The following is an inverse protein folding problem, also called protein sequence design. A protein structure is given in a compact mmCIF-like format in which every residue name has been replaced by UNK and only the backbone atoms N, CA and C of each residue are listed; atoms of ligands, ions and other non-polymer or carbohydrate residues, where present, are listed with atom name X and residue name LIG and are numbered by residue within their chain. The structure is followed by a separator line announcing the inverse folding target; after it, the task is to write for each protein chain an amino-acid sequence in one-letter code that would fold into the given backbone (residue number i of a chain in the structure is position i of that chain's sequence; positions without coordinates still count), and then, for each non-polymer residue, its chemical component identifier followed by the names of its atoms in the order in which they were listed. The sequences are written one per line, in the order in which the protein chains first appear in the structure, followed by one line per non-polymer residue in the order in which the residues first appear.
data_IF_902337703958
#
_entry.id   IF_902337703958
#
_cell.length_a   1.000
_cell.length_b   1.000
_cell.length_c   1.000
_cell.angle_alpha   90.00
_cell.angle_beta   90.00
_cell.angle_gamma   90.00
#
_symmetry.space_group_name_H-M   'P 1'
#
loop_
_entity.id
_entity.type
_entity.pdbx_description
1 polymer ?
#
# COMPACT_ATOMS: atom_id res chain seq x y z
N UNK A 1 -36.06 12.01 -23.69
CA UNK A 1 -34.40 12.13 -24.15
C UNK A 1 -33.97 11.42 -23.22
N UNK A 2 -33.92 10.55 -23.49
CA UNK A 2 -33.17 9.46 -22.60
C UNK A 2 -31.39 9.66 -22.33
N UNK A 3 -30.78 9.61 -21.40
CA UNK A 3 -29.09 9.47 -21.22
C UNK A 3 -28.60 8.25 -21.54
N UNK A 4 -27.63 7.82 -22.62
CA UNK A 4 -27.03 7.12 -22.82
C UNK A 4 -25.82 6.81 -21.44
N UNK A 5 -26.12 6.21 -20.51
CA UNK A 5 -24.94 5.54 -19.36
C UNK A 5 -23.87 4.86 -20.65
N UNK A 6 -22.33 5.20 -20.28
CA UNK A 6 -21.58 4.51 -21.11
C UNK A 6 -21.16 3.02 -20.21
N UNK A 7 -21.75 1.98 -20.62
CA UNK A 7 -21.52 0.62 -19.87
C UNK A 7 -19.77 0.46 -20.40
N UNK A 8 -19.12 0.56 -19.13
CA UNK A 8 -17.67 0.00 -19.48
C UNK A 8 -17.52 -1.35 -18.81
N UNK A 9 -17.78 -2.41 -20.39
CA UNK A 9 -17.70 -3.30 -19.84
C UNK A 9 -17.24 -4.65 -18.94
N UNK A 10 -17.32 -5.23 -18.14
CA UNK A 10 -17.03 -5.43 -17.06
C UNK A 10 -15.68 -6.96 -17.40
N UNK A 11 -15.39 -6.94 -19.09
CA UNK A 11 -14.73 -8.27 -19.34
C UNK A 11 -12.76 -7.57 -19.40
N UNK A 12 -12.71 -5.90 -19.59
CA UNK A 12 -11.70 -5.29 -19.59
C UNK A 12 -11.18 -5.37 -17.90
N UNK A 13 -12.20 -4.84 -16.85
CA UNK A 13 -11.92 -5.38 -15.33
C UNK A 13 -11.09 -6.72 -15.17
N UNK A 14 -11.80 -7.53 -15.90
CA UNK A 14 -11.54 -9.10 -15.36
C UNK A 14 -9.89 -9.41 -16.23
N UNK A 15 -9.69 -8.64 -17.58
CA UNK A 15 -8.41 -9.01 -18.50
C UNK A 15 -7.33 -8.64 -17.46
N UNK A 16 -7.54 -7.35 -16.80
CA UNK A 16 -6.27 -6.47 -15.80
C UNK A 16 -5.76 -7.24 -14.58
N UNK A 17 -7.12 -7.79 -14.33
CA UNK A 17 -7.10 -8.48 -12.76
C UNK A 17 -6.32 -10.04 -13.00
N UNK A 18 -6.40 -10.26 -14.10
CA UNK A 18 -5.43 -11.40 -14.42
C UNK A 18 -4.01 -11.37 -14.89
N UNK A 19 -3.91 -10.20 -15.70
CA UNK A 19 -2.62 -9.91 -15.90
C UNK A 19 -1.49 -9.61 -14.85
N UNK A 20 -1.99 -9.60 -13.48
CA UNK A 20 -1.20 -9.44 -12.50
C UNK A 20 -0.46 -10.72 -12.33
N UNK A 21 -0.90 -12.00 -12.58
CA UNK A 21 -0.75 -13.11 -12.33
C UNK A 21 0.54 -14.18 -13.13
N UNK A 22 1.39 -13.46 -13.83
CA UNK A 22 2.21 -13.76 -15.04
C UNK A 22 3.68 -12.92 -15.36
N UNK A 23 4.38 -13.42 -14.67
CA UNK A 23 5.78 -13.18 -14.92
C UNK A 23 6.73 -14.03 -14.48
N UNK A 24 6.49 -15.71 -15.19
CA UNK A 24 7.24 -16.33 -15.14
C UNK A 24 8.95 -16.31 -15.90
N UNK A 25 9.76 -15.24 -15.10
CA UNK A 25 11.27 -15.92 -15.42
C UNK A 25 11.99 -16.43 -14.46
N UNK A 26 12.90 -17.20 -14.76
CA UNK A 26 13.60 -18.50 -14.23
C UNK A 26 14.15 -18.01 -12.35
N UNK A 27 13.51 -18.76 -11.95
CA UNK A 27 13.09 -18.54 -10.67
C UNK A 27 14.03 -18.47 -9.22
N UNK A 28 15.47 -18.54 -9.99
CA UNK A 28 16.21 -18.82 -8.52
C UNK A 28 17.52 -17.68 -8.61
N UNK A 29 17.82 -17.31 -9.55
CA UNK A 29 18.93 -16.33 -9.36
C UNK A 29 18.18 -14.75 -9.47
N UNK A 30 16.87 -14.69 -10.17
CA UNK A 30 15.84 -13.44 -9.69
C UNK A 30 15.39 -13.62 -8.18
N UNK A 31 15.13 -14.26 -7.28
CA UNK A 31 14.64 -14.73 -6.31
C UNK A 31 15.78 -13.99 -5.14
N UNK A 32 16.82 -14.92 -5.40
CA UNK A 32 18.00 -14.66 -4.85
C UNK A 32 18.71 -13.22 -4.85
N UNK A 33 18.72 -12.44 -5.63
CA UNK A 33 18.93 -11.41 -5.95
C UNK A 33 18.08 -10.05 -5.23
N UNK A 34 16.63 -10.55 -5.40
CA UNK A 34 15.66 -9.74 -4.96
C UNK A 34 15.51 -10.11 -2.92
N UNK A 35 16.16 -11.36 -2.99
CA UNK A 35 16.11 -11.37 -1.22
C UNK A 35 17.12 -11.16 -0.75
N UNK A 36 18.70 -11.05 -1.49
CA UNK A 36 19.51 -10.33 -0.72
C UNK A 36 19.26 -8.52 -0.87
N UNK A 37 18.66 -8.26 -1.70
CA UNK A 37 18.23 -6.91 -1.67
C UNK A 37 17.33 -6.59 -0.46
N UNK A 38 16.70 -7.32 -0.56
CA UNK A 38 15.55 -6.78 0.20
C UNK A 38 15.49 -7.68 1.71
N UNK A 39 16.96 -7.91 2.20
CA UNK A 39 17.06 -8.96 3.33
C UNK A 39 16.74 -8.37 4.58
N UNK A 40 16.85 -7.16 4.41
CA UNK A 40 17.20 -5.84 5.86
C UNK A 40 15.42 -5.73 5.97
N UNK A 41 14.22 -6.56 5.49
CA UNK A 41 13.07 -6.37 5.68
C UNK A 41 12.72 -7.37 6.06
N UNK A 42 11.81 -7.18 7.44
CA UNK A 42 11.40 -8.69 7.88
C UNK A 42 9.93 -8.82 8.20
N UNK A 43 9.04 -9.55 8.14
CA UNK A 43 7.59 -9.83 8.36
C UNK A 43 7.46 -10.18 10.24
N UNK A 44 6.64 -9.42 10.87
CA UNK A 44 6.34 -9.61 12.15
C UNK A 44 4.99 -10.07 12.20
N UNK A 45 5.02 -11.05 13.45
CA UNK A 45 3.45 -10.96 14.00
C UNK A 45 2.45 -10.28 13.87
N UNK A 46 1.36 -9.99 12.79
CA UNK A 46 0.23 -9.00 12.85
C UNK A 46 -1.09 -9.43 12.70
N UNK A 47 -1.86 -9.25 13.73
CA UNK A 47 -3.25 -9.55 14.00
C UNK A 47 -4.04 -8.38 14.91
N UNK A 48 -5.67 -8.44 15.28
CA UNK A 48 -6.20 -8.12 15.96
C UNK A 48 -5.79 -7.64 17.48
N UNK A 49 -4.72 -8.91 17.73
CA UNK A 49 -4.43 -8.77 19.19
C UNK A 49 -3.62 -7.72 19.62
N UNK A 50 -2.81 -7.09 18.19
CA UNK A 50 -1.30 -6.59 18.29
C UNK A 50 -1.06 -4.95 17.34
N UNK A 51 -2.80 -5.05 16.60
CA UNK A 51 -2.92 -3.72 16.00
C UNK A 51 -3.96 -3.04 15.72
N UNK A 52 -4.03 -2.12 16.13
CA UNK A 52 -5.25 -1.05 16.11
C UNK A 52 -5.80 -0.60 14.67
N UNK A 53 -5.16 -1.27 13.74
CA UNK A 53 -5.63 -1.26 12.69
C UNK A 53 -6.65 -1.72 12.08
N UNK A 54 -7.00 -2.80 13.15
CA UNK A 54 -7.89 -4.07 12.86
C UNK A 54 -9.28 -3.23 13.76
N UNK A 55 -9.44 -2.47 14.50
CA UNK A 55 -10.30 -1.45 15.01
C UNK A 55 -10.47 -0.31 14.24
N UNK A 56 -9.96 -0.22 13.04
CA UNK A 56 -10.50 0.98 12.05
C UNK A 56 -11.99 1.14 11.56
N UNK A 57 -12.02 2.48 11.72
CA UNK A 57 -14.10 2.12 11.35
C UNK A 57 -14.07 2.11 10.12
N UNK A 58 -12.94 2.42 8.88
CA UNK A 58 -13.39 2.15 7.37
C UNK A 58 -13.47 0.49 6.97
N UNK A 59 -12.70 -0.44 8.07
CA UNK A 59 -12.94 -2.16 7.99
C UNK A 59 -14.59 -2.15 8.42
N UNK A 60 -15.53 -1.58 9.04
CA UNK A 60 -16.84 -2.01 9.47
C UNK A 60 -17.11 -1.84 8.08
N UNK A 61 -17.15 -0.40 7.16
CA UNK A 61 -17.44 -0.07 6.23
C UNK A 61 -17.57 -1.20 5.16
N UNK A 62 -16.01 -1.93 4.81
CA UNK A 62 -15.90 -1.77 3.52
C UNK A 62 -15.41 -3.40 3.99
N UNK A 63 -15.40 -4.24 4.99
CA UNK A 63 -15.85 -5.66 5.56
C UNK A 63 -16.94 -5.89 6.39
N UNK A 64 -18.24 -5.33 6.38
CA UNK A 64 -19.38 -5.41 7.05
C UNK A 64 -19.72 -6.93 7.55
N UNK A 65 -18.89 -7.81 7.01
CA UNK A 65 -19.44 -9.49 7.21
C UNK A 65 -18.23 -10.04 7.80
N UNK A 66 -17.27 -9.06 8.10
CA UNK A 66 -15.90 -9.78 8.60
C UNK A 66 -15.25 -10.71 7.95
N UNK A 67 -15.41 -10.56 6.23
CA UNK A 67 -14.83 -11.86 5.55
C UNK A 67 -13.64 -12.16 6.20
N UNK A 68 -12.99 -13.39 5.66
CA UNK A 68 -11.57 -13.66 5.88
C UNK A 68 -10.57 -12.75 5.38
N UNK A 69 -9.24 -12.62 6.09
CA UNK A 69 -8.22 -11.54 5.49
C UNK A 69 -7.24 -11.84 5.68
N UNK A 70 -6.40 -11.41 4.24
CA UNK A 70 -4.72 -12.21 4.52
C UNK A 70 -4.43 -10.89 5.18
N UNK A 71 -3.22 -11.01 6.07
CA UNK A 71 -2.48 -9.60 6.52
C UNK A 71 -1.44 -9.68 6.56
N UNK A 72 -0.54 -8.84 6.45
CA UNK A 72 1.13 -8.94 7.17
C UNK A 72 1.58 -7.73 7.53
N UNK A 73 2.88 -7.46 8.17
CA UNK A 73 3.24 -6.42 8.74
C UNK A 73 4.85 -6.62 7.81
N UNK A 74 5.28 -5.96 7.14
CA UNK A 74 6.48 -5.84 6.57
C UNK A 74 7.23 -4.55 7.48
N UNK A 75 8.60 -5.41 8.21
CA UNK A 75 9.42 -4.20 8.82
C UNK A 75 10.35 -3.99 8.38
N UNK A 76 11.12 -2.37 8.33
CA UNK A 76 12.39 -2.35 7.96
C UNK A 76 13.06 -1.34 9.14
N UNK A 77 13.48 -1.78 9.72
CA UNK A 77 14.80 -0.85 11.37
C UNK A 77 15.96 -0.55 10.82
N UNK A 78 16.27 0.79 10.15
CA UNK A 78 17.14 1.79 10.00
C UNK A 78 18.05 2.36 11.26
N UNK A 79 19.06 2.20 11.19
CA UNK A 79 20.03 3.12 12.38
C UNK A 79 20.10 4.62 11.75
N UNK A 80 20.12 5.10 12.92
CA UNK A 80 19.79 6.50 12.66
C UNK A 80 20.82 7.46 11.85
N UNK A 81 21.95 6.94 12.02
CA UNK A 81 23.49 7.16 11.27
C UNK A 81 23.20 7.39 9.72
N UNK A 82 22.08 6.78 9.30
CA UNK A 82 21.82 6.63 7.80
C UNK A 82 20.16 7.20 7.60
N UNK A 83 19.90 7.11 8.78
CA UNK A 83 18.88 8.40 8.40
C UNK A 83 18.67 10.07 7.98
N UNK A 84 18.28 10.29 7.05
CA UNK A 84 18.34 11.73 6.88
C UNK A 84 18.46 12.28 7.58
N UNK A 85 19.15 13.24 8.31
CA UNK A 85 18.88 13.80 9.60
C UNK A 85 17.74 15.37 9.57
N UNK A 86 17.31 15.32 8.59
CA UNK A 86 16.13 16.55 8.88
C UNK A 86 14.88 16.22 8.67
N UNK A 87 14.71 14.48 8.33
CA UNK A 87 13.53 14.18 9.13
C UNK A 87 13.33 13.48 10.25
N UNK A 88 14.77 13.30 10.65
CA UNK A 88 14.74 12.65 12.21
C UNK A 88 14.66 13.78 13.29
N UNK A 89 14.72 15.09 12.79
CA UNK A 89 14.60 16.15 13.31
C UNK A 89 13.29 16.33 13.61
N UNK A 90 12.33 15.94 12.57
CA UNK A 90 11.10 16.97 12.36
C UNK A 90 10.23 15.58 13.04
N UNK A 91 10.92 14.54 13.07
CA UNK A 91 9.90 13.45 13.44
C UNK A 91 9.89 13.20 15.15
N UNK A 92 11.10 13.45 15.88
CA UNK A 92 11.26 13.84 17.24
C UNK A 92 10.69 15.23 17.80
N UNK A 93 10.36 16.53 16.75
CA UNK A 93 9.36 17.54 17.29
C UNK A 93 7.98 16.77 16.86
N UNK A 94 7.58 16.03 16.31
CA UNK A 94 6.49 15.29 15.79
C UNK A 94 5.52 16.23 14.61
N UNK A 95 6.96 16.07 13.86
CA UNK A 95 6.25 16.25 12.47
C UNK A 95 6.29 15.35 11.77
N UNK A 96 5.56 15.48 10.40
CA UNK A 96 4.73 14.54 9.44
C UNK A 96 6.16 14.38 8.78
N UNK A 97 7.43 14.76 8.13
CA UNK A 97 8.17 14.54 7.24
C UNK A 97 8.80 13.22 6.77
N UNK A 98 8.47 12.43 7.82
CA UNK A 98 9.34 11.13 7.94
C UNK A 98 8.60 10.58 7.41
N UNK A 99 6.96 10.17 7.39
CA UNK A 99 6.11 8.82 6.67
C UNK A 99 5.87 10.13 5.58
N UNK A 100 5.56 10.85 5.22
CA UNK A 100 5.58 11.69 4.23
C UNK A 100 6.32 11.28 3.13
N UNK A 101 7.98 11.38 3.78
CA UNK A 101 9.19 10.92 2.53
C UNK A 101 8.90 9.20 2.56
N UNK A 102 8.23 8.82 3.53
CA UNK A 102 8.33 7.53 3.02
C UNK A 102 7.02 6.81 2.04
N UNK A 103 6.17 7.35 2.30
CA UNK A 103 5.20 6.99 1.20
C UNK A 103 5.18 7.94 0.22
N UNK A 104 6.32 8.97 0.00
CA UNK A 104 6.62 9.75 -1.34
C UNK A 104 7.55 8.41 -2.17
N UNK A 105 8.39 7.65 -1.48
CA UNK A 105 9.27 6.37 -1.23
C UNK A 105 8.66 5.67 -1.64
N UNK A 106 7.35 4.70 -1.56
CA UNK A 106 6.76 3.86 -2.11
C UNK A 106 5.97 3.77 -3.34
N UNK A 107 5.16 5.11 -3.24
CA UNK A 107 4.27 5.68 -4.46
C UNK A 107 5.26 5.85 -5.81
N UNK A 108 6.21 7.03 -5.55
CA UNK A 108 7.24 7.36 -6.23
C UNK A 108 9.01 6.59 -6.07
N UNK A 109 8.78 5.92 -5.96
CA UNK A 109 9.99 4.96 -6.06
C UNK A 109 9.77 3.73 -6.75
N UNK A 110 11.23 2.54 -7.07
CA UNK A 110 11.35 1.73 -8.06
C UNK A 110 10.10 0.70 -8.26
N UNK A 111 10.17 0.43 -6.43
CA UNK A 111 9.29 -0.41 -5.88
C UNK A 111 7.99 -0.38 -7.20
N UNK A 112 7.20 0.45 -6.94
CA UNK A 112 5.75 0.49 -7.61
C UNK A 112 6.21 1.09 -8.91
N UNK A 113 7.55 1.40 -9.55
CA UNK A 113 7.50 1.31 -10.87
C UNK A 113 6.86 1.22 -11.74
N UNK A 114 6.83 -0.28 -11.87
CA UNK A 114 6.16 -1.13 -12.70
C UNK A 114 4.87 -1.36 -12.63
N UNK A 115 4.01 -1.31 -11.47
CA UNK A 115 2.68 -1.41 -11.22
C UNK A 115 2.27 0.11 -11.59
N UNK A 116 2.70 0.90 -11.05
CA UNK A 116 2.48 2.68 -11.55
C UNK A 116 1.78 2.70 -13.14
N UNK A 117 3.04 1.95 -13.81
CA UNK A 117 2.72 2.11 -15.17
C UNK A 117 1.78 0.76 -15.87
N UNK A 118 1.22 0.05 -15.18
CA UNK A 118 0.16 -0.80 -15.43
C UNK A 118 -1.23 -0.14 -15.16
N UNK A 119 -0.94 0.70 -13.77
CA UNK A 119 -2.31 1.36 -13.64
C UNK A 119 -2.85 2.18 -14.01
N UNK A 120 -1.52 3.10 -15.15
CA UNK A 120 -1.96 4.31 -15.71
C UNK A 120 -2.53 3.89 -17.15
N UNK A 121 -3.15 2.87 -17.12
CA UNK A 121 -4.09 1.50 -17.88
C UNK A 121 -5.45 2.30 -18.12
N UNK A 122 -5.80 2.80 -16.14
CA UNK A 122 -7.15 2.63 -15.62
C UNK A 122 -7.39 4.08 -15.52
N UNK A 123 -6.59 5.20 -16.35
CA UNK A 123 -6.58 6.85 -16.38
C UNK A 123 -7.17 7.32 -17.06
N UNK A 124 -9.00 7.90 -16.85
CA UNK A 124 -9.81 8.69 -17.49
C UNK A 124 -10.13 10.17 -17.17
N UNK A 125 -11.09 10.27 -17.37
CA UNK A 125 -11.31 11.76 -17.23
C UNK A 125 -12.26 11.70 -15.54
N UNK A 126 -12.75 10.51 -14.94
CA UNK A 126 -12.90 10.70 -13.38
C UNK A 126 -12.07 10.41 -12.42
N UNK A 127 -10.95 10.51 -12.46
CA UNK A 127 -9.82 10.24 -11.63
C UNK A 127 -8.39 11.05 -12.16
N UNK A 128 -8.63 12.13 -13.06
CA UNK A 128 -7.53 13.06 -13.95
C UNK A 128 -6.62 13.43 -12.74
N UNK A 129 -7.12 13.89 -11.57
CA UNK A 129 -6.90 14.69 -10.36
C UNK A 129 -6.30 13.66 -9.53
N UNK A 130 -5.75 12.71 -9.72
CA UNK A 130 -5.00 11.70 -8.88
C UNK A 130 -3.93 11.91 -8.67
N UNK A 131 -3.02 11.63 -8.38
CA UNK A 131 -1.15 11.40 -8.75
C UNK A 131 -0.93 10.12 -9.37
N UNK A 132 -0.24 10.46 -10.03
CA UNK A 132 -0.06 9.66 -11.50
C UNK A 132 1.48 9.60 -11.79
N UNK A 133 2.46 10.77 -11.71
CA UNK A 133 3.39 10.47 -12.36
C UNK A 133 4.87 10.93 -11.02
N UNK A 134 5.67 9.56 -11.42
CA UNK A 134 7.02 10.28 -10.26
C UNK A 134 6.94 11.42 -9.93
N UNK A 135 6.84 12.14 -10.35
CA UNK A 135 7.28 13.84 -9.63
C UNK A 135 6.32 14.38 -9.00
N UNK A 136 5.12 14.05 -8.99
CA UNK A 136 3.22 14.39 -7.83
C UNK A 136 3.80 13.62 -7.01
N UNK A 137 3.88 12.04 -7.52
CA UNK A 137 4.24 11.48 -5.51
C UNK A 137 5.45 11.67 -4.79
N UNK A 138 6.09 11.88 -5.42
CA UNK A 138 7.50 12.27 -4.46
C UNK A 138 7.38 13.55 -3.60
N UNK A 139 6.35 14.61 -4.49
CA UNK A 139 6.33 15.87 -4.06
C UNK A 139 5.00 16.11 -2.86
N UNK A 140 4.16 15.40 -3.35
CA UNK A 140 2.67 15.38 -2.00
C UNK A 140 2.90 14.99 -0.69
N UNK A 141 2.20 16.13 -0.36
CA UNK A 141 2.43 15.57 1.31
C UNK A 141 1.37 14.58 1.93
N UNK A 142 0.76 13.88 1.34
CA UNK A 142 -0.27 13.13 1.39
C UNK A 142 -1.63 13.30 2.02
N UNK A 143 -2.31 14.74 2.16
CA UNK A 143 -3.48 14.53 3.25
C UNK A 143 -4.35 14.06 2.73
N UNK A 144 -5.26 13.28 3.74
CA UNK A 144 -6.71 12.68 3.59
C UNK A 144 -7.52 13.11 2.67
N UNK A 145 -8.09 12.41 1.72
CA UNK A 145 -8.67 12.30 0.09
C UNK A 145 -7.24 12.61 -0.61
N UNK A 146 -6.21 12.33 -0.67
CA UNK A 146 -5.56 12.47 -1.96
C UNK A 146 -5.41 11.13 -2.27
N UNK A 147 -6.16 10.89 -3.32
CA UNK A 147 -6.04 9.51 -4.36
C UNK A 147 -4.81 9.41 -5.57
N UNK A 148 -4.36 8.46 -4.97
CA UNK A 148 -2.95 7.85 -5.82
C UNK A 148 -3.32 6.93 -6.58
N UNK A 149 -2.84 6.88 -8.20
CA UNK A 149 -3.26 6.35 -9.39
C UNK A 149 -4.55 5.39 -9.52
N UNK A 150 -5.48 6.16 -9.21
CA UNK A 150 -6.82 5.25 -9.25
C UNK A 150 -7.17 3.76 -8.28
N UNK A 151 -6.43 3.98 -7.39
CA UNK A 151 -6.10 2.70 -6.78
C UNK A 151 -5.95 2.59 -5.42
N UNK A 152 -5.75 3.89 -4.79
CA UNK A 152 -5.13 4.35 -3.42
C UNK A 152 -5.51 5.56 -3.00
N UNK A 153 -6.32 5.69 -1.35
CA UNK A 153 -6.86 6.83 -1.08
C UNK A 153 -6.82 7.06 0.36
N UNK A 154 -5.37 8.19 0.98
CA UNK A 154 -5.17 8.35 1.87
C UNK A 154 -6.73 8.78 2.63
N UNK A 155 -6.82 8.04 4.21
CA UNK A 155 -7.90 8.57 4.71
C UNK A 155 -7.59 9.18 6.13
N UNK A 156 -6.22 8.91 6.51
CA UNK A 156 -6.29 9.24 7.83
C UNK A 156 -4.18 9.45 7.69
N UNK A 157 -3.79 10.46 8.46
CA UNK A 157 -2.66 11.33 8.95
C UNK A 157 -2.47 11.65 9.92
N UNK A 158 -1.18 10.59 10.58
CA UNK A 158 -0.79 11.13 11.76
C UNK A 158 1.21 12.05 11.94
N UNK A 159 1.70 12.32 12.84
CA UNK A 159 2.97 12.62 12.53
C UNK A 159 3.61 11.18 12.35
N UNK A 160 3.60 9.93 12.58
CA UNK A 160 4.31 8.71 12.47
C UNK A 160 3.77 7.70 11.11
N UNK A 161 2.27 7.66 10.66
CA UNK A 161 1.88 7.44 10.20
C UNK A 161 0.49 7.84 8.92
N UNK A 162 0.63 7.06 7.88
CA UNK A 162 -0.53 7.27 6.90
C UNK A 162 -1.17 5.62 6.64
N UNK A 163 -2.57 6.12 6.55
CA UNK A 163 -3.81 4.94 6.58
C UNK A 163 -4.30 5.20 5.31
N UNK A 164 -4.46 4.20 4.51
CA UNK A 164 -5.13 4.41 3.36
C UNK A 164 -6.12 3.07 3.10
N UNK A 165 -7.06 3.31 2.41
CA UNK A 165 -8.03 1.97 1.41
C UNK A 165 -7.48 1.66 0.08
N UNK A 166 -7.11 0.54 -0.16
CA UNK A 166 -6.76 0.42 -1.77
C UNK A 166 -7.82 -0.55 -2.14
N UNK A 167 -8.07 -0.13 -3.28
CA UNK A 167 -9.11 -0.78 -4.14
C UNK A 167 -9.23 -0.23 -5.35
N UNK A 168 -9.79 -0.69 -6.66
CA UNK A 168 -10.13 0.13 -7.64
C UNK A 168 -11.11 1.24 -7.86
N UNK A 169 -10.83 2.22 -8.17
CA UNK A 169 -12.13 3.38 -7.77
C UNK A 169 -12.32 3.83 -6.68
N UNK A 170 -11.38 4.03 -5.58
CA UNK A 170 -12.13 4.12 -4.43
C UNK A 170 -12.38 5.59 -3.99
N UNK A 171 -12.46 6.91 -5.01
CA UNK A 171 -13.39 7.53 -4.82
C UNK A 171 -14.88 7.45 -6.03
N UNK A 172 -14.95 6.28 -6.55
CA UNK A 172 -16.12 6.43 -7.84
C UNK A 172 -16.98 5.74 -6.86
N UNK A 173 -17.24 6.07 -5.37
CA UNK A 173 -18.60 5.46 -4.61
C UNK A 173 -18.87 5.90 -3.28
N UNK A 174 -19.29 7.00 -3.15
CA UNK A 174 -20.06 7.85 -1.62
C UNK A 174 -21.28 7.37 -2.00
N UNK A 175 -21.95 6.03 -0.93
CA UNK A 175 -20.96 5.80 0.28
C UNK A 175 -20.27 5.04 0.08
N UNK A 176 -18.90 4.75 0.80
CA UNK A 176 -17.55 4.13 0.14
C UNK A 176 -18.77 2.26 0.66
N UNK A 177 -18.87 1.36 -0.22
CA UNK A 177 -19.07 0.05 0.28
C UNK A 177 -18.20 -0.97 -0.16
N UNK A 178 -18.45 -2.02 0.25
CA UNK A 178 -17.40 -2.97 -0.10
C UNK A 178 -17.13 -3.19 -1.77
N UNK A 179 -16.02 -3.25 -1.65
CA UNK A 179 -15.44 -3.68 -3.38
C UNK A 179 -14.74 -5.17 -2.84
N UNK A 180 -14.45 -5.96 -4.23
CA UNK A 180 -13.63 -7.04 -4.56
C UNK A 180 -12.25 -6.52 -4.23
N UNK A 181 -11.53 -7.47 -3.57
CA UNK A 181 -9.83 -7.25 -3.62
C UNK A 181 -9.75 -5.83 -2.65
N UNK A 182 -10.70 -5.52 -1.63
CA UNK A 182 -10.27 -4.22 -1.15
C UNK A 182 -9.19 -4.41 -0.11
N UNK A 183 -8.25 -3.79 0.18
CA UNK A 183 -7.50 -3.36 1.45
C UNK A 183 -7.52 -2.42 2.07
N UNK A 184 -7.17 -2.30 3.73
CA UNK A 184 -6.71 -1.64 4.22
C UNK A 184 -5.17 -1.74 5.12
N UNK A 185 -4.52 -0.69 4.60
CA UNK A 185 -3.32 -0.41 5.04
C UNK A 185 -3.07 0.46 5.19
N UNK A 186 -1.55 0.73 6.62
CA UNK A 186 -0.90 1.77 7.33
C UNK A 186 0.57 1.32 6.63
N UNK A 187 0.99 2.51 6.28
CA UNK A 187 2.63 2.96 6.55
C UNK A 187 2.78 3.60 7.59
N UNK A 188 3.97 3.63 8.26
CA UNK A 188 4.37 3.84 9.37
C UNK A 188 5.42 4.26 9.75
N UNK A 189 6.08 5.55 10.55
CA UNK A 189 7.63 5.72 10.38
C UNK A 189 7.79 5.71 12.06
N UNK A 190 8.32 4.97 12.73
CA UNK A 190 8.46 5.38 14.57
C UNK A 190 9.65 5.85 14.88
N UNK A 191 10.54 6.38 15.62
CA UNK A 191 11.82 6.75 16.30
C UNK A 191 11.73 5.97 17.63
N UNK A 192 12.79 4.81 17.43
CA UNK A 192 13.16 4.00 18.83
C UNK A 192 14.56 4.55 19.76
N UNK A 193 14.27 5.75 20.15
CA UNK A 193 15.43 6.26 20.81
C UNK A 193 16.22 5.51 22.00
N UNK A 194 15.58 4.14 22.46
CA UNK A 194 16.24 3.06 22.97
C UNK A 194 17.64 2.45 22.10
N UNK A 195 16.25 2.08 20.95
CA UNK A 195 17.58 0.93 19.99
C UNK A 195 18.46 1.57 18.88
N UNK A 196 17.96 3.52 19.12
CA UNK A 196 18.35 4.37 18.03
C UNK A 196 18.24 4.10 16.69
N UNK A 197 17.04 3.57 16.20
CA UNK A 197 16.72 2.74 14.97
C UNK A 197 15.11 3.85 14.76
N UNK A 198 14.84 3.79 13.13
CA UNK A 198 13.79 4.37 13.13
C UNK A 198 13.21 2.75 12.11
N UNK A 199 11.61 2.65 12.96
CA UNK A 199 11.76 1.47 12.46
C UNK A 199 10.31 2.27 11.17
N UNK A 200 10.10 1.29 9.99
CA UNK A 200 9.56 1.42 8.53
C UNK A 200 8.57 0.84 8.75
N UNK A 201 7.30 0.41 8.80
CA UNK A 201 6.15 -0.71 8.73
C UNK A 201 5.51 -0.18 7.05
N UNK A 202 5.03 -1.70 6.48
CA UNK A 202 3.46 -1.35 5.78
C UNK A 202 2.97 -2.43 6.73
N UNK A 203 2.00 -2.48 7.04
CA UNK A 203 0.85 -3.13 7.32
C UNK A 203 -0.82 -3.14 6.86
N UNK A 204 -0.71 -4.29 6.10
CA UNK A 204 -2.00 -4.74 4.80
C UNK A 204 -3.42 -5.66 6.20
N UNK A 205 -4.01 -5.30 5.35
CA UNK A 205 -5.43 -6.19 5.58
C UNK A 205 -6.11 -6.32 4.56
N UNK A 206 -6.17 -7.22 3.51
CA UNK A 206 -6.50 -7.99 2.52
C UNK A 206 -7.85 -8.53 2.27
N UNK A 207 -8.88 -8.33 2.00
CA UNK A 207 -9.98 -9.27 2.19
C UNK A 207 -10.99 -8.99 0.63
N UNK A 208 -11.99 -10.04 0.52
CA UNK A 208 -12.93 -9.72 -0.46
C UNK A 208 -13.85 -8.99 0.20
N UNK A 209 -14.44 -8.09 -0.32
CA UNK A 209 -15.98 -7.17 0.62
C UNK A 209 -17.06 -7.22 0.27
N UNK A 210 -16.67 -7.86 -1.00
CA UNK A 210 -17.93 -8.51 -1.92
C UNK A 210 -18.71 -9.76 -1.92
N UNK A 211 -17.57 -10.62 -1.49
CA UNK A 211 -17.71 -12.09 -1.46
C UNK A 211 -18.33 -12.57 0.04
N UNK A 212 -19.80 -13.29 -0.82
CA UNK A 212 -20.78 -13.90 0.28
C UNK A 212 -20.77 -14.97 1.31
N UNK A 213 -19.44 -15.82 0.74
CA UNK A 213 -19.06 -17.28 0.84
C UNK A 213 -18.14 -17.40 1.43
N UNK A 214 -17.02 -16.37 1.22
CA UNK A 214 -15.39 -16.18 1.86
C UNK A 214 -15.26 -16.95 2.70
N UNK A 215 -14.81 -17.98 2.76
CA UNK A 215 -14.00 -19.37 3.80
C UNK A 215 -12.64 -19.46 3.66
N UNK A 216 -11.99 -18.78 2.64
CA UNK A 216 -10.69 -18.78 3.28
C UNK A 216 -9.76 -17.49 2.63
N UNK A 217 -8.44 -17.48 3.31
CA UNK A 217 -7.74 -16.45 2.91
C UNK A 217 -7.96 -15.72 1.34
N UNK A 218 -7.63 -15.42 0.83
CA UNK A 218 -7.41 -14.44 -0.33
C UNK A 218 -6.27 -14.45 -0.81
N UNK A 219 -5.33 -14.55 -0.06
CA UNK A 219 -3.88 -14.96 -0.43
C UNK A 219 -2.97 -16.00 0.41
N UNK A 220 -3.71 -17.19 0.55
CA UNK A 220 -3.27 -18.35 0.79
C UNK A 220 -2.16 -19.04 0.10
N UNK A 221 -1.07 -19.96 0.28
CA UNK A 221 0.07 -20.11 -0.28
C UNK A 221 0.85 -19.60 -1.19
N UNK A 222 0.90 -19.91 -2.42
CA UNK A 222 1.76 -19.03 -3.07
C UNK A 222 1.32 -17.61 -3.91
N UNK A 223 0.31 -17.73 -4.08
CA UNK A 223 0.23 -15.69 -4.08
C UNK A 223 0.36 -14.83 -3.11
N UNK A 224 0.37 -15.30 -1.47
CA UNK A 224 0.98 -15.06 -0.52
C UNK A 224 2.20 -14.63 -0.58
N UNK A 225 2.63 -15.76 -0.55
CA UNK A 225 4.28 -15.86 -0.96
C UNK A 225 4.57 -14.77 -1.54
N UNK A 226 4.06 -14.31 -2.89
CA UNK A 226 4.42 -13.33 -3.53
C UNK A 226 4.11 -11.98 -3.57
N UNK A 227 3.02 -11.85 -3.06
CA UNK A 227 2.79 -10.37 -2.15
C UNK A 227 3.79 -10.37 -0.99
N UNK A 228 4.05 -11.22 0.01
CA UNK A 228 5.47 -10.70 0.78
C UNK A 228 6.58 -10.30 0.14
N UNK A 229 7.12 -11.09 -0.72
CA UNK A 229 8.51 -10.63 -1.72
C UNK A 229 7.90 -8.93 -2.44
N UNK A 230 6.83 -8.56 -2.86
CA UNK A 230 6.53 -7.63 -3.40
C UNK A 230 6.83 -6.38 -2.45
N UNK A 231 6.04 -6.81 -1.16
CA UNK A 231 6.10 -6.11 -0.27
C UNK A 231 7.28 -5.39 0.69
N UNK A 232 7.96 -6.57 0.32
CA UNK A 232 9.48 -6.33 0.88
C UNK A 232 10.36 -5.16 -0.20
N UNK A 233 10.26 -5.58 -1.45
CA UNK A 233 10.36 -4.40 -2.57
C UNK A 233 9.82 -3.09 -2.42
N UNK A 234 8.57 -3.24 -2.14
CA UNK A 234 8.07 -1.55 -2.10
C UNK A 234 8.45 -0.99 -0.47
N UNK A 235 8.72 -1.58 0.44
CA UNK A 235 9.20 -1.11 2.06
C UNK A 235 10.81 -0.85 1.78
N UNK A 236 11.36 -1.75 0.90
CA UNK A 236 13.18 -1.22 1.00
C UNK A 236 13.34 0.07 -0.41
N UNK A 237 12.21 0.07 -1.22
CA UNK A 237 12.40 1.14 -2.63
C UNK A 237 11.79 2.88 -1.62
N UNK A 238 10.80 2.29 -0.83
CA UNK A 238 9.84 3.58 0.20
C UNK A 238 11.68 3.76 1.41
N UNK A 239 12.03 2.85 1.85
CA UNK A 239 13.11 3.23 3.07
C UNK A 239 13.90 4.12 2.24
N UNK A 240 13.88 4.14 0.78
CA UNK A 240 15.87 4.99 0.22
C UNK A 240 15.37 6.19 0.47
N UNK A 241 14.06 6.39 -0.06
CA UNK A 241 13.60 7.90 -0.23
C UNK A 241 14.08 8.61 1.61
N UNK A 242 14.00 7.92 2.82
CA UNK A 242 14.16 8.08 3.83
C UNK A 242 15.89 8.48 4.54
N UNK A 243 16.81 7.79 3.62
CA UNK A 243 17.87 7.56 3.61
C UNK A 243 19.40 8.19 2.84
N UNK A 244 20.51 8.51 3.50
CA UNK A 244 21.24 9.32 3.25
C UNK A 244 22.37 8.66 1.86
#
# INVERSE_FOLDING_TARGET
MAARASSFSGTLRQRLARLSQFVLGPPIVGFGALYLWTSKCRFEPFGPENSTLFQHPTLKIINPRNNPSSHDCCVRAVPFAQVRPELLEDARRGGTRMVEAFSAGMWGGYGYGIQRNIMRMTKDESNINDLWTKQELLRDSYEPGTAITNHFLVLDKTSSSLTFRGCLGPQQSPPPGPLELDNLFELSATVDEKSQRVEFRLKCITFDGTDLTAREDPYGGFPGFLHRQYAKLLVEAAVKNCVR
#
